data_IF_599980188032
#
_entry.id   IF_599980188032
#
_cell.length_a   1.000
_cell.length_b   1.000
_cell.length_c   1.000
_cell.angle_alpha   90.00
_cell.angle_beta   90.00
_cell.angle_gamma   90.00
#
_symmetry.space_group_name_H-M   'P 1'
#
loop_
_entity.id
_entity.type
_entity.pdbx_description
1 polymer ?
#
# COMPACT_ATOMS: atom_id res chain seq x y z
N UNK A 1 13.59 48.35 -20.50
CA UNK A 1 13.31 47.69 -19.83
C UNK A 1 11.93 48.54 -19.47
N UNK A 2 10.70 48.66 -19.69
CA UNK A 2 9.37 48.98 -18.98
C UNK A 2 9.44 48.91 -17.54
N UNK A 3 8.56 50.19 -16.84
CA UNK A 3 8.61 50.06 -15.62
C UNK A 3 7.63 49.64 -15.13
N UNK A 4 8.24 48.77 -14.43
CA UNK A 4 7.23 47.16 -13.98
C UNK A 4 7.86 45.78 -14.11
N UNK A 5 8.93 45.34 -14.65
CA UNK A 5 9.44 44.22 -14.66
C UNK A 5 8.68 43.43 -15.97
N UNK A 6 8.04 44.30 -16.57
CA UNK A 6 7.23 43.68 -17.66
C UNK A 6 7.83 43.22 -19.13
N UNK A 7 8.40 42.22 -19.87
CA UNK A 7 9.07 41.50 -20.88
C UNK A 7 7.82 41.88 -21.90
N UNK A 8 9.17 42.17 -23.18
CA UNK A 8 7.88 42.36 -24.42
C UNK A 8 8.64 41.40 -25.39
N UNK A 9 7.83 40.20 -25.56
CA UNK A 9 8.63 38.71 -26.47
C UNK A 9 7.99 39.20 -27.57
N UNK A 10 8.97 39.31 -28.93
CA UNK A 10 8.85 39.08 -29.93
C UNK A 10 8.31 37.60 -30.45
N UNK A 11 6.95 36.72 -30.46
CA UNK A 11 6.71 35.62 -31.10
C UNK A 11 7.22 35.15 -32.56
N UNK A 12 6.59 36.23 -33.42
CA UNK A 12 7.19 35.49 -35.02
C UNK A 12 6.92 36.95 -35.60
N UNK A 13 7.76 37.16 -36.79
CA UNK A 13 7.86 38.39 -37.41
C UNK A 13 7.52 37.62 -39.11
N UNK A 14 6.56 38.03 -39.20
CA UNK A 14 5.86 37.31 -41.01
C UNK A 14 6.30 39.48 -41.57
N UNK A 15 7.16 38.79 -42.31
CA UNK A 15 7.21 39.48 -43.26
C UNK A 15 6.32 39.25 -44.38
N UNK A 16 5.57 40.06 -45.09
CA UNK A 16 4.91 40.35 -46.31
C UNK A 16 5.74 41.04 -47.25
N UNK A 17 5.79 41.02 -48.79
CA UNK A 17 6.29 41.99 -49.34
C UNK A 17 5.06 43.28 -49.74
N UNK A 18 3.94 43.42 -48.52
CA UNK A 18 3.31 44.93 -48.54
C UNK A 18 2.81 45.25 -47.15
N UNK A 19 2.47 44.25 -45.63
CA UNK A 19 2.70 45.16 -44.79
C UNK A 19 3.15 43.90 -43.28
N UNK A 20 3.73 44.37 -42.80
CA UNK A 20 4.49 43.48 -41.92
C UNK A 20 3.50 43.62 -40.56
N UNK A 21 3.42 42.72 -40.12
CA UNK A 21 2.45 42.35 -38.91
C UNK A 21 3.46 41.92 -37.58
N UNK A 22 3.93 42.36 -36.81
CA UNK A 22 4.67 41.77 -35.24
C UNK A 22 3.59 41.69 -34.51
N UNK A 23 3.43 40.59 -33.87
CA UNK A 23 2.72 40.31 -32.79
C UNK A 23 4.10 40.04 -31.67
N UNK A 24 3.47 40.81 -30.74
CA UNK A 24 4.20 40.96 -29.08
C UNK A 24 3.08 40.20 -28.19
N UNK A 25 3.80 39.65 -27.30
CA UNK A 25 3.78 39.13 -26.10
C UNK A 25 3.65 39.64 -24.74
N UNK A 26 3.10 40.36 -24.38
CA UNK A 26 3.24 41.45 -22.96
C UNK A 26 2.58 40.39 -22.07
N UNK A 27 3.46 40.37 -21.33
CA UNK A 27 3.43 39.25 -19.62
C UNK A 27 3.98 38.15 -19.34
N UNK A 28 4.84 37.73 -20.42
CA UNK A 28 5.52 36.40 -19.71
C UNK A 28 6.29 36.58 -18.69
N UNK A 29 5.93 35.72 -17.68
CA UNK A 29 6.64 35.17 -16.21
C UNK A 29 8.12 34.78 -16.82
N UNK A 30 9.01 35.51 -17.15
CA UNK A 30 10.51 34.67 -17.42
C UNK A 30 11.15 34.11 -16.11
N UNK A 31 11.18 33.40 -16.38
CA UNK A 31 12.48 32.56 -15.40
C UNK A 31 13.18 32.27 -15.83
N UNK A 32 14.40 32.59 -15.05
CA UNK A 32 16.36 32.20 -15.50
C UNK A 32 16.47 31.41 -14.63
N UNK A 33 17.01 30.27 -14.63
CA UNK A 33 17.62 29.79 -13.57
C UNK A 33 19.08 29.22 -14.42
N UNK A 34 19.95 29.88 -13.36
CA UNK A 34 21.73 29.83 -13.77
C UNK A 34 22.21 28.42 -12.89
N UNK A 35 22.83 27.86 -13.22
CA UNK A 35 24.04 26.74 -12.54
C UNK A 35 25.19 26.68 -13.48
N UNK A 36 26.39 27.11 -12.67
CA UNK A 36 28.12 26.93 -12.79
C UNK A 36 28.48 25.52 -12.99
N UNK A 37 27.49 24.71 -12.59
CA UNK A 37 28.39 23.21 -12.29
C UNK A 37 27.50 22.30 -12.90
N UNK A 38 26.76 21.54 -14.00
CA UNK A 38 26.31 20.63 -14.78
C UNK A 38 26.22 18.85 -13.95
N UNK A 39 27.08 18.71 -13.16
CA UNK A 39 27.80 17.67 -12.58
C UNK A 39 28.03 18.02 -10.97
N UNK A 40 27.90 18.82 -10.25
CA UNK A 40 27.57 18.46 -8.80
C UNK A 40 26.33 17.85 -8.66
N UNK A 41 25.75 17.57 -7.44
CA UNK A 41 24.75 16.41 -7.15
C UNK A 41 24.36 16.27 -5.87
N UNK A 42 24.92 17.47 -4.94
CA UNK A 42 24.73 17.96 -3.61
C UNK A 42 24.09 18.92 -3.25
N UNK A 43 23.42 18.93 -2.29
CA UNK A 43 23.18 20.60 -1.38
C UNK A 43 24.36 20.42 -0.43
N UNK A 44 24.73 21.66 -0.63
CA UNK A 44 25.58 22.05 0.70
C UNK A 44 25.17 22.20 2.06
N UNK A 45 25.99 22.29 3.43
CA UNK A 45 25.76 21.92 4.28
C UNK A 45 24.60 23.07 4.93
N UNK A 46 24.22 24.51 4.00
CA UNK A 46 22.70 24.82 4.35
C UNK A 46 21.62 24.28 3.45
N UNK A 47 21.90 23.40 2.96
CA UNK A 47 20.71 22.70 1.95
C UNK A 47 19.86 23.21 1.30
N UNK A 48 21.49 23.83 0.73
CA UNK A 48 20.76 24.39 -0.44
C UNK A 48 21.51 24.13 -2.11
N UNK A 49 21.22 24.27 -3.13
CA UNK A 49 21.85 24.22 -4.23
C UNK A 49 22.65 25.27 -4.82
N UNK A 50 23.96 25.14 -5.59
CA UNK A 50 24.69 26.39 -6.04
C UNK A 50 24.17 27.14 -7.15
N UNK A 51 23.45 26.85 -8.02
CA UNK A 51 22.20 27.51 -8.94
C UNK A 51 21.68 28.29 -8.24
N UNK A 52 21.20 29.64 -9.25
CA UNK A 52 20.33 31.01 -8.92
C UNK A 52 19.45 30.60 -9.77
N UNK A 53 18.08 31.50 -9.03
CA UNK A 53 16.87 31.59 -9.73
C UNK A 53 16.38 33.14 -9.77
N UNK A 54 16.37 33.69 -11.28
CA UNK A 54 15.35 34.90 -10.89
C UNK A 54 14.47 34.83 -11.73
N UNK A 55 13.29 35.53 -11.02
CA UNK A 55 11.54 35.43 -11.88
C UNK A 55 11.52 37.18 -12.04
N UNK A 56 10.98 36.86 -13.11
CA UNK A 56 11.05 38.27 -14.43
C UNK A 56 12.71 39.20 -13.63
N UNK A 57 12.27 40.31 -13.11
CA UNK A 57 13.99 40.68 -12.94
C UNK A 57 13.93 40.67 -11.42
N UNK A 58 13.28 40.11 -10.85
CA UNK A 58 13.76 39.96 -9.09
C UNK A 58 14.52 38.46 -8.84
N UNK A 59 15.82 38.48 -8.34
CA UNK A 59 16.39 37.60 -7.67
C UNK A 59 15.65 36.71 -6.65
N UNK A 60 15.43 35.79 -6.30
CA UNK A 60 15.09 35.18 -5.33
C UNK A 60 15.76 34.16 -4.30
N UNK A 61 16.02 34.81 -3.38
CA UNK A 61 17.43 34.51 -2.53
C UNK A 61 16.97 33.63 -1.62
N UNK A 62 16.27 33.17 -1.20
CA UNK A 62 15.54 31.67 -0.77
C UNK A 62 15.12 30.65 -1.87
N UNK A 63 15.75 31.01 -2.98
CA UNK A 63 15.27 29.96 -4.21
C UNK A 63 17.00 29.03 -4.49
N UNK A 64 17.16 27.82 -4.84
CA UNK A 64 18.51 27.28 -5.70
C UNK A 64 18.13 25.85 -6.60
N UNK A 65 18.77 25.78 -7.12
CA UNK A 65 18.88 25.18 -8.51
C UNK A 65 19.80 24.28 -8.58
N UNK A 66 19.70 22.72 -9.19
CA UNK A 66 20.42 22.08 -9.79
C UNK A 66 19.84 21.61 -11.37
N UNK A 67 20.91 22.24 -12.01
CA UNK A 67 20.62 21.60 -13.60
C UNK A 67 22.00 20.74 -14.29
N UNK A 68 21.37 19.24 -14.39
CA UNK A 68 21.91 18.60 -14.77
C UNK A 68 22.03 18.20 -16.03
N UNK A 69 23.02 17.90 -16.75
CA UNK A 69 23.24 17.38 -18.33
C UNK A 69 24.07 16.68 -18.60
N UNK A 70 24.39 16.53 -19.93
CA UNK A 70 25.37 16.28 -20.68
C UNK A 70 25.87 16.15 -21.66
N UNK A 71 27.36 17.00 -22.20
CA UNK A 71 27.50 16.73 -23.64
C UNK A 71 26.90 16.16 -24.41
N UNK A 72 26.49 16.14 -25.67
CA UNK A 72 26.47 15.16 -26.84
C UNK A 72 27.80 15.70 -27.67
N UNK A 73 29.08 14.73 -26.83
CA UNK A 73 29.98 14.40 -27.38
C UNK A 73 31.11 14.52 -26.40
N UNK A 74 32.43 15.03 -26.88
CA UNK A 74 33.58 14.77 -25.83
C UNK A 74 33.86 15.82 -25.46
N UNK A 75 33.79 17.19 -26.13
CA UNK A 75 34.56 18.44 -25.32
C UNK A 75 33.30 19.59 -25.82
N UNK A 76 33.17 20.74 -24.69
CA UNK A 76 32.68 22.14 -25.36
C UNK A 76 33.30 22.76 -26.56
N UNK A 77 32.39 22.16 -27.69
CA UNK A 77 32.92 23.06 -28.69
C UNK A 77 31.59 23.73 -29.53
N UNK A 78 31.96 24.97 -29.88
CA UNK A 78 31.34 26.04 -31.04
C UNK A 78 30.01 25.12 -31.42
N UNK A 79 28.57 24.93 -31.20
CA UNK A 79 27.89 24.35 -32.04
C UNK A 79 27.74 22.51 -31.26
N UNK A 80 28.48 22.44 -30.18
CA UNK A 80 27.92 21.19 -29.14
C UNK A 80 26.51 21.16 -28.72
N UNK A 81 26.29 19.93 -29.27
CA UNK A 81 24.72 20.01 -27.96
C UNK A 81 25.25 19.68 -26.34
N UNK A 82 24.05 20.05 -25.88
CA UNK A 82 23.78 20.11 -24.40
C UNK A 82 22.90 19.35 -24.17
N UNK A 83 22.47 18.04 -23.46
CA UNK A 83 21.30 17.51 -23.24
C UNK A 83 21.22 17.85 -21.86
N UNK A 84 20.18 18.44 -20.99
CA UNK A 84 19.50 18.39 -19.68
C UNK A 84 18.96 17.42 -19.47
N UNK A 85 19.32 16.84 -18.08
CA UNK A 85 18.64 15.18 -17.98
C UNK A 85 17.42 15.97 -16.64
N UNK A 86 18.04 17.03 -15.86
CA UNK A 86 17.36 16.89 -14.93
C UNK A 86 17.41 18.63 -14.09
N UNK A 87 16.03 19.18 -13.94
CA UNK A 87 16.63 20.16 -13.08
C UNK A 87 15.94 20.11 -12.06
N UNK A 88 16.54 20.50 -10.59
CA UNK A 88 16.01 20.72 -9.73
C UNK A 88 15.22 21.47 -8.85
N UNK A 89 14.37 22.36 -8.86
CA UNK A 89 14.08 23.50 -8.13
C UNK A 89 13.82 23.62 -6.42
N UNK A 90 14.54 24.11 -5.54
CA UNK A 90 14.29 23.99 -4.39
C UNK A 90 13.79 25.40 -3.95
N UNK A 91 12.81 26.11 -3.15
CA UNK A 91 12.92 27.23 -2.93
C UNK A 91 12.56 27.10 -0.82
N UNK A 92 13.35 27.91 -0.03
CA UNK A 92 12.75 27.93 1.47
C UNK A 92 12.07 28.76 1.73
N UNK A 93 11.27 28.43 2.32
CA UNK A 93 9.90 29.16 2.99
C UNK A 93 10.05 30.43 4.00
N UNK A 94 11.05 31.43 3.57
CA UNK A 94 10.51 32.25 4.46
C UNK A 94 9.16 33.08 4.69
N UNK A 95 8.94 32.85 5.91
CA UNK A 95 7.73 33.54 5.99
C UNK A 95 7.51 35.46 6.17
N UNK A 96 6.08 35.92 5.85
CA UNK A 96 6.06 37.71 6.04
C UNK A 96 6.69 38.06 7.42
N UNK A 97 6.07 37.10 8.32
CA UNK A 97 6.67 37.56 9.62
C UNK A 97 8.00 37.81 10.46
N UNK A 98 9.01 37.49 9.40
CA UNK A 98 10.44 37.14 9.42
C UNK A 98 10.81 36.23 10.58
N UNK A 99 10.00 34.42 10.52
CA UNK A 99 10.48 33.67 10.88
C UNK A 99 10.56 32.54 10.41
N UNK A 100 11.13 31.25 10.77
CA UNK A 100 11.52 30.34 10.44
C UNK A 100 10.41 28.83 10.00
N UNK A 101 9.36 29.92 10.19
CA UNK A 101 8.20 28.69 10.26
C UNK A 101 6.39 29.46 9.81
N UNK A 102 6.60 28.67 8.45
CA UNK A 102 5.39 29.42 7.63
C UNK A 102 4.15 28.57 8.32
N UNK A 103 3.36 29.32 9.07
CA UNK A 103 2.06 29.22 9.42
C UNK A 103 0.98 29.54 8.10
N UNK A 104 0.35 28.42 7.16
CA UNK A 104 -0.80 28.47 6.68
C UNK A 104 -2.37 28.53 7.44
N UNK A 105 -2.75 29.11 7.13
CA UNK A 105 -4.44 29.06 7.95
C UNK A 105 -5.08 27.99 6.42
N UNK A 106 -6.39 27.28 7.35
CA UNK A 106 -7.27 26.72 6.25
C UNK A 106 -8.21 27.71 5.50
N UNK A 107 -8.12 26.99 4.11
CA UNK A 107 -8.15 27.86 2.73
C UNK A 107 -7.55 28.79 1.99
N UNK A 108 -6.42 28.79 2.87
CA UNK A 108 -5.35 30.01 2.06
C UNK A 108 -4.30 28.90 1.63
N UNK A 109 -3.37 29.90 0.70
CA UNK A 109 -2.26 29.06 0.03
C UNK A 109 -0.92 29.62 0.92
N UNK A 110 0.13 28.76 0.22
CA UNK A 110 1.48 28.91 0.69
C UNK A 110 2.21 30.34 0.20
N UNK A 111 1.60 31.15 -1.37
CA UNK A 111 1.95 32.21 -1.67
C UNK A 111 1.92 33.15 -0.68
N UNK A 112 0.90 33.37 0.38
CA UNK A 112 0.23 34.98 0.70
C UNK A 112 0.91 34.59 1.48
N UNK A 113 1.96 34.01 2.17
CA UNK A 113 2.31 33.71 3.27
C UNK A 113 4.02 34.10 3.36
N UNK A 114 4.35 33.75 2.22
CA UNK A 114 5.73 34.02 1.39
C UNK A 114 5.96 35.16 1.55
N UNK A 115 7.75 35.85 1.96
CA UNK A 115 8.54 36.83 1.85
C UNK A 115 8.28 37.38 0.20
N UNK A 116 9.01 36.28 -0.42
CA UNK A 116 9.32 36.54 -1.84
C UNK A 116 7.96 34.96 -2.50
N UNK A 117 6.68 35.79 -2.42
CA UNK A 117 5.77 34.99 -3.44
C UNK A 117 6.18 34.72 -4.75
N UNK A 118 7.07 35.50 -5.76
CA UNK A 118 7.21 35.05 -6.70
C UNK A 118 8.37 33.64 -7.14
N UNK A 119 9.02 33.13 -5.90
CA UNK A 119 9.45 32.14 -5.81
C UNK A 119 8.68 30.56 -5.93
N UNK A 120 7.63 30.98 -6.31
CA UNK A 120 6.62 29.68 -6.58
C UNK A 120 6.62 29.52 -8.04
N UNK A 121 7.56 30.32 -8.65
CA UNK A 121 7.44 30.33 -9.98
C UNK A 121 6.50 30.99 -11.14
N UNK A 122 5.49 29.78 -10.76
CA UNK A 122 4.03 30.50 -11.56
C UNK A 122 2.91 31.06 -10.51
N UNK A 123 2.24 32.34 -11.18
CA UNK A 123 1.40 33.02 -10.08
C UNK A 123 0.16 32.08 -10.25
N UNK A 124 0.05 31.49 -10.76
CA UNK A 124 -1.43 30.65 -11.46
C UNK A 124 -1.40 29.31 -10.20
N UNK A 125 -0.11 28.25 -9.83
CA UNK A 125 -0.13 27.86 -9.20
C UNK A 125 0.10 28.37 -7.77
N UNK A 126 -0.42 27.52 -7.28
CA UNK A 126 -0.13 27.58 -5.10
C UNK A 126 -0.83 26.34 -4.24
N UNK A 127 0.39 25.92 -3.14
CA UNK A 127 0.33 24.73 -2.51
C UNK A 127 -0.95 25.75 -1.45
N UNK A 128 -2.25 24.93 -1.77
CA UNK A 128 -3.22 25.36 -0.44
C UNK A 128 -3.14 24.66 0.66
N UNK A 129 -3.20 24.83 1.87
CA UNK A 129 -4.02 24.06 3.21
C UNK A 129 -5.30 24.49 2.94
N UNK A 130 -5.92 23.49 3.03
CA UNK A 130 -7.67 23.10 3.19
C UNK A 130 -8.09 22.34 4.33
N UNK A 131 -7.13 22.71 5.38
CA UNK A 131 -7.52 22.65 7.14
C UNK A 131 -7.25 20.63 7.22
N UNK A 132 -7.13 20.13 8.01
CA UNK A 132 -7.33 18.85 8.40
C UNK A 132 -8.74 18.67 8.10
N UNK A 133 -9.21 17.18 7.55
CA UNK A 133 -10.35 16.73 7.30
C UNK A 133 -10.41 15.88 8.30
N UNK A 134 -11.23 15.62 8.97
CA UNK A 134 -11.58 13.85 9.43
C UNK A 134 -11.42 12.66 8.30
N UNK A 135 -10.55 11.82 8.81
CA UNK A 135 -9.58 10.98 8.64
C UNK A 135 -10.52 9.64 7.96
N UNK A 136 -11.02 8.96 6.96
CA UNK A 136 -11.90 8.26 7.36
C UNK A 136 -11.49 7.14 8.07
N UNK A 137 -12.75 6.45 8.62
CA UNK A 137 -12.34 5.13 9.68
C UNK A 137 -13.29 4.02 9.05
N UNK A 138 -12.15 3.00 9.44
CA UNK A 138 -12.38 1.62 8.91
C UNK A 138 -12.57 0.69 9.88
N UNK A 139 -13.23 -0.03 10.22
CA UNK A 139 -13.67 -0.64 11.58
C UNK A 139 -13.23 -2.02 11.26
N UNK A 140 -12.15 -2.75 12.21
CA UNK A 140 -11.96 -3.92 12.45
C UNK A 140 -12.79 -4.44 13.59
N UNK A 141 -13.73 -5.58 13.61
CA UNK A 141 -14.44 -5.97 14.79
C UNK A 141 -13.96 -7.75 15.02
N UNK A 142 -13.66 -7.71 16.03
CA UNK A 142 -13.68 -9.56 16.79
C UNK A 142 -14.86 -9.52 17.66
N UNK A 143 -15.77 -10.18 17.24
CA UNK A 143 -17.09 -10.30 17.83
C UNK A 143 -17.15 -12.13 18.42
N UNK A 144 -16.95 -12.31 19.45
CA UNK A 144 -17.61 -13.45 20.34
C UNK A 144 -19.01 -14.60 20.08
N UNK A 145 -18.68 -15.11 19.38
CA UNK A 145 -19.66 -15.89 18.96
C UNK A 145 -19.98 -17.15 19.98
N UNK A 146 -20.83 -16.54 21.05
CA UNK A 146 -20.81 -17.15 22.19
C UNK A 146 -19.64 -17.17 23.32
N UNK A 147 -19.65 -18.46 23.46
CA UNK A 147 -18.31 -18.69 24.12
C UNK A 147 -17.48 -19.76 23.69
N UNK A 148 -17.97 -20.53 22.33
CA UNK A 148 -16.73 -20.81 21.33
C UNK A 148 -15.80 -20.44 20.70
N UNK A 149 -16.34 -19.39 20.53
CA UNK A 149 -15.36 -19.04 19.63
C UNK A 149 -15.51 -17.66 19.05
N UNK A 150 -14.69 -16.89 17.77
CA UNK A 150 -14.99 -15.47 17.66
C UNK A 150 -15.22 -15.37 16.00
N UNK A 151 -15.57 -14.37 15.34
CA UNK A 151 -16.07 -13.76 14.02
C UNK A 151 -15.32 -12.48 14.10
N UNK A 152 -14.69 -12.59 12.30
CA UNK A 152 -13.57 -11.13 12.57
C UNK A 152 -14.70 -10.55 11.36
N UNK A 153 -14.75 -9.36 11.35
CA UNK A 153 -15.16 -8.37 10.41
C UNK A 153 -14.24 -7.03 10.12
N UNK A 154 -14.20 -7.23 8.62
CA UNK A 154 -13.26 -6.06 8.43
C UNK A 154 -13.04 -5.52 7.30
N UNK A 155 -12.75 -4.60 6.40
CA UNK A 155 -13.33 -4.35 5.28
C UNK A 155 -11.47 -4.34 4.45
N UNK A 156 -11.72 -4.87 3.23
CA UNK A 156 -10.37 -5.20 2.50
C UNK A 156 -10.12 -3.33 2.15
N UNK A 157 -8.36 -3.48 1.55
CA UNK A 157 -7.87 -2.16 0.69
C UNK A 157 -8.76 -2.02 -0.37
N UNK A 158 -9.22 -3.00 -1.10
CA UNK A 158 -10.34 -2.61 -2.22
C UNK A 158 -11.57 -2.57 -2.09
N UNK A 159 -11.78 -2.46 -0.66
CA UNK A 159 -13.54 -1.96 -0.31
C UNK A 159 -14.19 -2.71 -0.30
N UNK A 160 -13.87 -4.31 -0.13
CA UNK A 160 -15.00 -5.24 0.11
C UNK A 160 -14.94 -5.88 1.94
N UNK A 161 -16.34 -5.38 2.24
CA UNK A 161 -16.15 -6.24 3.37
C UNK A 161 -16.08 -7.90 3.48
N UNK A 162 -15.79 -7.88 4.58
CA UNK A 162 -15.43 -9.23 4.93
C UNK A 162 -15.93 -9.66 6.16
N UNK A 163 -16.93 -10.73 6.02
CA UNK A 163 -17.24 -11.52 7.98
C UNK A 163 -17.59 -12.89 8.13
N UNK A 164 -16.67 -13.69 8.58
CA UNK A 164 -16.41 -14.43 8.74
C UNK A 164 -16.08 -14.96 10.03
N UNK A 165 -16.20 -16.65 10.16
CA UNK A 165 -15.70 -17.33 11.94
C UNK A 165 -14.51 -17.88 11.47
N UNK A 166 -13.08 -16.80 12.35
CA UNK A 166 -12.23 -17.42 12.19
C UNK A 166 -11.32 -18.13 13.36
N UNK A 167 -12.35 -18.55 14.52
CA UNK A 167 -11.48 -19.42 14.98
C UNK A 167 -12.99 -19.97 15.86
N UNK A 168 -13.00 -21.11 16.28
CA UNK A 168 -13.90 -21.92 17.02
C UNK A 168 -13.40 -22.80 17.93
N UNK A 169 -13.91 -23.27 18.84
CA UNK A 169 -13.32 -24.45 19.64
C UNK A 169 -13.80 -25.74 18.98
N UNK A 170 -12.64 -26.71 19.00
CA UNK A 170 -12.34 -28.19 18.48
C UNK A 170 -13.00 -28.75 19.80
N UNK A 171 -14.32 -29.02 20.01
CA UNK A 171 -14.45 -29.71 20.84
C UNK A 171 -13.86 -31.22 21.36
N UNK A 172 -13.85 -31.81 20.50
CA UNK A 172 -13.16 -33.23 20.21
C UNK A 172 -11.76 -33.25 20.85
N UNK A 173 -11.17 -32.21 20.59
CA UNK A 173 -9.45 -31.97 20.71
C UNK A 173 -8.92 -30.80 21.63
N UNK A 174 -9.94 -30.06 22.67
CA UNK A 174 -9.67 -29.31 23.16
C UNK A 174 -8.69 -28.07 22.58
N UNK A 175 -9.02 -27.58 21.77
CA UNK A 175 -7.85 -26.94 20.92
C UNK A 175 -8.89 -25.75 20.35
N UNK A 176 -8.70 -24.87 19.90
CA UNK A 176 -8.47 -23.32 18.64
C UNK A 176 -8.42 -24.27 17.29
N UNK A 177 -9.52 -23.83 16.58
CA UNK A 177 -9.38 -24.22 14.88
C UNK A 177 -9.60 -22.57 14.39
N UNK A 178 -8.80 -23.02 13.13
CA UNK A 178 -9.52 -21.68 12.50
C UNK A 178 -10.40 -21.98 11.36
N UNK A 179 -11.72 -21.30 11.11
CA UNK A 179 -13.39 -21.37 10.29
C UNK A 179 -13.91 -21.96 11.44
N UNK A 180 -14.89 -23.41 11.26
CA UNK A 180 -16.23 -23.53 11.61
C UNK A 180 -15.87 -25.00 12.36
N UNK A 181 -16.27 -25.46 13.24
CA UNK A 181 -15.65 -26.99 13.66
C UNK A 181 -17.40 -27.57 12.96
N UNK A 182 -18.23 -27.11 12.88
CA UNK A 182 -19.62 -28.10 12.44
C UNK A 182 -19.17 -27.39 11.29
N UNK A 183 -19.41 -29.34 10.20
CA UNK A 183 -19.34 -28.62 8.59
C UNK A 183 -17.55 -28.82 7.98
N UNK A 184 -16.67 -29.35 9.05
CA UNK A 184 -15.56 -29.23 8.80
C UNK A 184 -14.81 -27.37 7.36
N UNK A 185 -15.62 -26.70 7.35
CA UNK A 185 -15.36 -25.71 7.21
C UNK A 185 -13.93 -25.13 7.73
N UNK A 186 -12.55 -25.36 7.25
CA UNK A 186 -11.26 -24.78 7.74
C UNK A 186 -11.72 -23.37 7.11
N UNK A 187 -10.19 -22.53 7.72
CA UNK A 187 -9.74 -21.29 7.23
C UNK A 187 -8.25 -21.39 6.97
N UNK A 188 -7.51 -21.10 5.51
CA UNK A 188 -6.25 -21.02 5.53
C UNK A 188 -6.05 -20.16 5.13
N UNK A 189 -4.44 -19.10 6.15
CA UNK A 189 -3.85 -18.59 5.46
C UNK A 189 -2.57 -18.56 5.85
N UNK A 190 -2.04 -20.03 5.33
CA UNK A 190 -0.72 -20.54 5.77
C UNK A 190 -0.19 -21.85 4.40
N UNK A 191 0.31 -21.50 3.66
CA UNK A 191 0.67 -21.87 3.03
C UNK A 191 1.03 -23.73 3.29
N UNK A 192 0.59 -24.88 2.34
CA UNK A 192 0.83 -25.97 2.68
C UNK A 192 2.27 -26.63 1.89
N UNK A 193 2.31 -27.64 1.84
CA UNK A 193 3.58 -28.63 0.95
C UNK A 193 3.42 -28.94 -0.26
N UNK A 194 3.62 -28.52 -1.81
CA UNK A 194 3.46 -29.03 -2.77
C UNK A 194 4.34 -30.05 -2.95
N UNK A 195 5.47 -30.51 -2.68
CA UNK A 195 6.05 -32.07 -2.99
C UNK A 195 5.37 -33.03 -2.64
N UNK A 196 4.76 -33.51 -1.98
CA UNK A 196 4.04 -34.85 -2.35
C UNK A 196 2.36 -34.78 -2.00
N UNK A 197 1.81 -35.50 -3.48
CA UNK A 197 0.02 -36.23 -3.33
C UNK A 197 0.00 -36.51 -1.56
N UNK A 198 0.37 -37.13 -1.65
CA UNK A 198 0.01 -37.93 0.04
C UNK A 198 0.40 -36.88 0.85
N UNK A 199 0.64 -35.90 0.84
CA UNK A 199 0.51 -35.21 2.40
C UNK A 199 0.10 -33.88 1.69
N UNK A 200 -0.63 -33.52 0.37
CA UNK A 200 -1.48 -32.81 0.59
C UNK A 200 -2.91 -33.46 0.24
N UNK A 201 -3.18 -34.74 0.10
CA UNK A 201 -4.42 -35.01 0.25
C UNK A 201 -5.26 -35.66 1.90
N UNK A 202 -3.94 -35.11 2.51
CA UNK A 202 -4.40 -35.71 4.30
C UNK A 202 -4.63 -34.23 4.91
N UNK A 203 -3.96 -33.26 4.21
CA UNK A 203 -3.94 -31.32 5.07
C UNK A 203 -4.07 -30.55 3.61
N UNK A 204 -4.65 -30.92 2.79
CA UNK A 204 -4.88 -29.33 1.82
C UNK A 204 -6.08 -28.90 2.05
N UNK A 205 -6.85 -27.96 1.76
CA UNK A 205 -7.84 -27.21 1.38
C UNK A 205 -8.74 -28.23 0.78
N UNK A 206 -9.99 -28.37 1.26
CA UNK A 206 -10.79 -29.32 1.28
C UNK A 206 -12.25 -28.55 0.52
N UNK A 207 -13.05 -28.71 -0.16
CA UNK A 207 -14.31 -28.09 -0.53
C UNK A 207 -15.22 -27.42 0.57
N UNK A 208 -15.48 -26.67 0.65
CA UNK A 208 -16.04 -26.00 1.74
C UNK A 208 -15.15 -25.07 2.40
N UNK A 209 -14.12 -25.34 1.82
CA UNK A 209 -13.26 -24.52 2.84
C UNK A 209 -13.17 -23.38 2.24
N UNK A 210 -11.97 -22.01 3.15
CA UNK A 210 -12.01 -20.93 2.93
C UNK A 210 -10.16 -20.82 2.92
N UNK A 211 -10.09 -19.82 2.24
CA UNK A 211 -8.23 -19.48 2.34
C UNK A 211 -8.43 -17.94 1.71
N UNK A 212 -7.62 -17.60 2.57
CA UNK A 212 -7.27 -15.95 2.17
C UNK A 212 -6.15 -16.01 1.47
N UNK A 213 -5.92 -14.92 0.12
CA UNK A 213 -4.66 -14.68 -0.80
C UNK A 213 -4.53 -13.36 -0.64
N UNK A 214 -3.50 -12.79 -0.80
CA UNK A 214 -2.89 -11.45 -0.74
C UNK A 214 -1.43 -11.01 -2.00
N UNK A 215 -1.63 -10.13 -2.75
CA UNK A 215 -0.58 -10.03 -3.65
C UNK A 215 0.72 -9.63 -3.58
N UNK A 216 1.37 -9.99 -2.13
CA UNK A 216 2.49 -9.46 -1.40
C UNK A 216 2.58 -10.15 0.05
N UNK A 217 3.76 -11.06 0.27
CA UNK A 217 4.40 -12.00 1.45
C UNK A 217 4.72 -10.63 2.58
N UNK A 218 5.16 -9.56 2.27
CA UNK A 218 5.66 -8.82 2.65
C UNK A 218 4.68 -8.19 3.91
N UNK A 219 4.88 -7.18 4.19
CA UNK A 219 4.56 -5.81 4.74
C UNK A 219 4.48 -4.77 3.63
N UNK A 220 3.54 -4.73 2.85
CA UNK A 220 2.70 -3.81 1.91
C UNK A 220 1.31 -3.01 2.35
N UNK A 221 1.33 -2.14 2.58
CA UNK A 221 0.21 -1.51 2.82
C UNK A 221 -0.97 -1.58 2.05
N UNK A 222 -0.20 -1.14 0.56
CA UNK A 222 -1.28 -1.63 -0.45
C UNK A 222 -1.31 -2.50 -1.19
N UNK A 223 -1.26 -3.35 -0.71
CA UNK A 223 -1.42 -4.94 -0.96
C UNK A 223 -2.77 -5.29 -1.18
N UNK A 224 -3.36 -5.93 -2.32
CA UNK A 224 -4.77 -6.55 -1.51
C UNK A 224 -4.75 -7.89 -1.35
N UNK A 225 -5.90 -7.54 -0.36
CA UNK A 225 -5.90 -8.80 0.22
C UNK A 225 -7.32 -9.64 0.07
N UNK A 226 -7.88 -10.83 -0.48
CA UNK A 226 -8.99 -11.18 -0.28
C UNK A 226 -9.62 -13.17 0.46
N UNK A 227 -10.48 -13.32 0.69
CA UNK A 227 -11.10 -14.44 1.18
C UNK A 227 -11.92 -14.87 -0.29
N UNK A 228 -11.64 -16.18 -0.49
CA UNK A 228 -12.19 -17.21 -1.36
C UNK A 228 -12.61 -18.56 -0.82
N UNK A 229 -13.62 -18.69 -1.83
CA UNK A 229 -14.31 -20.62 -0.51
C UNK A 229 -14.03 -21.69 -2.06
N UNK A 230 -13.70 -22.73 -1.74
CA UNK A 230 -13.66 -23.65 -2.50
C UNK A 230 -15.47 -24.23 -2.59
N UNK A 231 -15.73 -24.04 -3.64
CA UNK A 231 -17.39 -24.15 -3.51
C UNK A 231 -17.22 -25.38 -4.27
N UNK A 232 -16.69 -25.84 -5.64
CA UNK A 232 -17.10 -27.41 -6.48
C UNK A 232 -15.05 -27.74 -6.76
N UNK A 233 -15.40 -28.90 -7.40
CA UNK A 233 -14.47 -29.80 -8.20
C UNK A 233 -15.16 -30.42 -9.04
N UNK A 234 -15.00 -30.44 -10.24
CA UNK A 234 -15.15 -31.08 -11.48
C UNK A 234 -14.35 -32.07 -12.10
N UNK A 235 -14.28 -33.53 -11.50
CA UNK A 235 -12.93 -34.48 -11.93
C UNK A 235 -13.37 -34.94 -13.10
N UNK A 236 -14.22 -34.41 -14.06
CA UNK A 236 -14.55 -34.77 -15.61
C UNK A 236 -12.98 -34.60 -16.02
N UNK A 237 -12.33 -35.90 -16.98
CA UNK A 237 -11.28 -35.74 -17.43
C UNK A 237 -11.21 -34.83 -19.00
N UNK A 238 -12.45 -34.69 -19.52
CA UNK A 238 -12.26 -33.97 -20.54
C UNK A 238 -12.95 -32.26 -19.53
N UNK A 239 -12.64 -32.05 -18.83
CA UNK A 239 -13.22 -31.19 -18.65
C UNK A 239 -13.01 -30.76 -17.09
N UNK A 240 -11.74 -30.61 -16.65
CA UNK A 240 -11.12 -30.89 -14.96
C UNK A 240 -11.62 -29.01 -14.45
N UNK A 241 -12.52 -28.68 -13.66
CA UNK A 241 -12.74 -27.19 -13.23
C UNK A 241 -12.85 -27.50 -11.82
N UNK A 242 -11.75 -26.60 -11.42
CA UNK A 242 -12.57 -25.75 -9.89
C UNK A 242 -13.40 -24.52 -9.88
N UNK A 243 -13.90 -24.67 -8.84
CA UNK A 243 -14.85 -23.20 -8.89
C UNK A 243 -14.80 -22.82 -7.32
N UNK A 244 -14.52 -21.42 -7.49
CA UNK A 244 -14.11 -20.53 -6.48
C UNK A 244 -15.19 -19.62 -5.99
N UNK A 245 -15.62 -19.13 -5.01
CA UNK A 245 -16.36 -17.69 -4.82
C UNK A 245 -15.85 -16.63 -3.55
N UNK A 246 -15.86 -15.78 -3.75
CA UNK A 246 -15.19 -14.47 -3.25
C UNK A 246 -15.74 -14.37 -2.07
N UNK A 247 -15.72 -14.55 -0.53
CA UNK A 247 -16.84 -14.20 0.77
C UNK A 247 -17.15 -12.86 0.81
N UNK A 248 -16.40 -11.85 0.15
CA UNK A 248 -16.78 -10.46 0.34
C UNK A 248 -17.80 -9.74 -0.84
N UNK A 249 -17.33 -10.65 -1.81
CA UNK A 249 -18.06 -9.87 -3.10
C UNK A 249 -19.15 -11.12 -3.98
N UNK A 250 -19.44 -12.37 -3.33
CA UNK A 250 -20.13 -13.51 -4.41
C UNK A 250 -19.71 -13.73 -5.69
N UNK A 251 -18.31 -13.04 -5.63
CA UNK A 251 -18.29 -12.97 -7.63
C UNK A 251 -17.61 -14.43 -7.20
N UNK A 252 -17.85 -15.06 -8.83
CA UNK A 252 -17.28 -16.98 -9.07
C UNK A 252 -16.56 -16.64 -9.84
N UNK A 253 -15.46 -17.64 -9.89
CA UNK A 253 -14.28 -18.16 -10.93
C UNK A 253 -14.05 -19.29 -10.66
N UNK A 254 -14.08 -19.72 -12.22
CA UNK A 254 -13.70 -21.01 -12.50
C UNK A 254 -12.16 -21.19 -13.15
N UNK A 255 -11.53 -22.24 -12.49
CA UNK A 255 -9.77 -22.57 -12.90
C UNK A 255 -10.29 -23.86 -13.13
N UNK A 256 -9.50 -24.03 -14.74
CA UNK A 256 -9.26 -24.88 -15.89
C UNK A 256 -8.15 -25.29 -14.88
N UNK A 257 -7.78 -27.20 -14.77
CA UNK A 257 -6.92 -28.08 -14.01
C UNK A 257 -6.36 -28.71 -15.09
N UNK A 258 -4.96 -28.87 -15.53
CA UNK A 258 -4.41 -30.18 -15.90
C UNK A 258 -3.52 -30.94 -14.98
N UNK A 259 -3.31 -32.19 -15.62
CA UNK A 259 -2.65 -32.75 -15.02
C UNK A 259 -2.84 -34.19 -15.34
N UNK A 260 -2.15 -35.69 -14.82
CA UNK A 260 -2.58 -36.85 -14.68
C UNK A 260 -2.94 -37.57 -13.13
N UNK A 261 -2.15 -37.03 -12.17
CA UNK A 261 -2.28 -37.30 -11.26
C UNK A 261 -2.35 -36.48 -9.97
N UNK A 262 -1.48 -35.35 -10.25
CA UNK A 262 -1.55 -34.13 -9.55
C UNK A 262 -2.04 -33.24 -10.70
N UNK A 263 -2.73 -32.35 -10.43
CA UNK A 263 -3.48 -31.30 -11.34
C UNK A 263 -2.92 -29.64 -11.14
N UNK A 264 -2.85 -28.80 -12.06
CA UNK A 264 -2.34 -27.52 -11.95
C UNK A 264 -3.30 -26.65 -12.43
N UNK A 265 -3.40 -25.21 -11.88
CA UNK A 265 -4.24 -23.95 -12.70
C UNK A 265 -3.91 -23.01 -12.08
N UNK A 266 -4.87 -21.73 -12.41
CA UNK A 266 -4.46 -20.50 -11.81
C UNK A 266 -5.83 -19.92 -11.75
N UNK A 267 -5.58 -19.23 -10.20
CA UNK A 267 -6.55 -18.95 -10.04
C UNK A 267 -6.72 -17.22 -10.16
N UNK A 268 -7.34 -16.50 -11.01
CA UNK A 268 -7.43 -15.08 -11.24
C UNK A 268 -7.86 -14.68 -10.03
N UNK A 269 -7.25 -13.40 -9.45
CA UNK A 269 -8.01 -12.78 -8.38
C UNK A 269 -7.76 -11.20 -7.76
N UNK A 270 -8.81 -10.25 -8.09
CA UNK A 270 -8.65 -8.77 -8.42
C UNK A 270 -7.20 -8.60 -9.23
N UNK A 271 -6.92 -9.24 -10.59
CA UNK A 271 -5.65 -8.86 -11.54
C UNK A 271 -5.03 -9.82 -10.96
N UNK A 272 -4.24 -10.42 -9.88
CA UNK A 272 -3.17 -11.44 -9.63
C UNK A 272 -3.34 -12.71 -9.67
N UNK A 273 -2.39 -13.52 -10.17
CA UNK A 273 -2.34 -14.48 -10.59
C UNK A 273 -2.31 -15.77 -9.78
N UNK A 274 -3.00 -17.04 -9.14
CA UNK A 274 -2.45 -17.59 -7.63
C UNK A 274 -2.64 -19.12 -8.13
N UNK A 275 -0.99 -19.69 -7.91
CA UNK A 275 -1.35 -21.14 -8.44
C UNK A 275 -2.08 -21.54 -7.55
N UNK A 276 -2.67 -23.10 -8.30
CA UNK A 276 -3.56 -24.08 -7.66
C UNK A 276 -3.28 -24.99 -7.98
N UNK A 277 -2.79 -26.01 -7.12
CA UNK A 277 -2.27 -27.31 -7.35
C UNK A 277 -3.73 -28.34 -6.51
N UNK A 278 -4.46 -29.14 -7.55
CA UNK A 278 -5.05 -30.75 -6.91
C UNK A 278 -4.55 -31.18 -6.64
N UNK A 279 -4.67 -31.72 -5.02
CA UNK A 279 -3.64 -33.27 -4.87
C UNK A 279 -3.68 -34.44 -5.40
N UNK A 280 -4.83 -34.63 -5.82
CA UNK A 280 -5.55 -36.18 -6.69
C UNK A 280 -6.54 -35.38 -8.12
N UNK A 281 -6.44 -35.74 -9.01
CA UNK A 281 -6.82 -35.23 -10.32
C UNK A 281 -7.98 -36.45 -10.52
N UNK A 282 -8.14 -37.57 -9.82
CA UNK A 282 -9.33 -38.61 -9.36
C UNK A 282 -9.90 -38.65 -8.89
N UNK A 283 -9.47 -37.92 -7.59
CA UNK A 283 -10.65 -37.81 -6.31
C UNK A 283 -11.95 -37.64 -6.56
N UNK A 284 -12.75 -37.70 -6.26
CA UNK A 284 -14.34 -36.85 -6.03
C UNK A 284 -14.31 -35.57 -5.20
N UNK A 285 -13.32 -36.02 -3.89
CA UNK A 285 -13.02 -34.95 -2.64
C UNK A 285 -11.55 -34.37 -2.98
N UNK A 286 -11.22 -33.91 -3.97
CA UNK A 286 -9.57 -33.65 -3.71
C UNK A 286 -9.73 -32.11 -3.71
N UNK A 287 -8.61 -32.26 -2.49
CA UNK A 287 -8.40 -31.11 -1.78
C UNK A 287 -7.04 -30.54 -3.21
N UNK A 288 -7.44 -29.49 -2.14
CA UNK A 288 -5.79 -28.27 -3.44
C UNK A 288 -4.85 -27.49 -2.22
N UNK A 289 -3.97 -27.24 -2.77
CA UNK A 289 -3.14 -25.94 -2.14
C UNK A 289 -3.35 -25.23 -3.08
N UNK A 290 -2.97 -23.80 -2.79
CA UNK A 290 -2.86 -22.64 -3.45
C UNK A 290 -1.58 -21.46 -2.90
N UNK A 291 -1.02 -20.69 -3.50
CA UNK A 291 -0.05 -20.37 -3.31
C UNK A 291 -0.93 -18.59 -2.68
N UNK A 292 -0.72 -18.82 -1.49
CA UNK A 292 -1.63 -17.69 -0.75
C UNK A 292 -1.01 -16.23 -1.03
N UNK A 293 0.39 -16.01 -0.98
CA UNK A 293 0.91 -14.78 -0.96
C UNK A 293 1.43 -14.16 -1.90
N UNK A 294 1.18 -15.06 -3.21
CA UNK A 294 1.43 -14.39 -4.28
C UNK A 294 2.88 -14.40 -4.50
N UNK A 295 3.89 -15.09 -3.98
CA UNK A 295 5.40 -15.20 -4.18
C UNK A 295 6.15 -15.85 -5.38
N UNK A 296 4.82 -16.58 -6.42
CA UNK A 296 5.18 -17.43 -7.43
C UNK A 296 5.61 -19.07 -6.95
N UNK A 297 5.43 -18.72 -5.81
CA UNK A 297 5.95 -20.68 -5.67
C UNK A 297 4.89 -20.90 -4.00
N UNK A 298 4.09 -22.47 -4.10
CA UNK A 298 3.87 -22.62 -3.14
C UNK A 298 4.58 -23.27 -2.01
N UNK A 299 5.06 -22.61 -0.49
CA UNK A 299 6.22 -22.71 0.23
C UNK A 299 5.35 -22.85 1.15
N UNK A 300 5.69 -24.20 2.00
CA UNK A 300 5.41 -24.50 3.55
C UNK A 300 5.50 -23.68 4.03
N UNK A 301 4.42 -22.99 5.10
CA UNK A 301 4.23 -22.46 6.38
C UNK A 301 4.98 -20.99 5.81
N UNK A 302 4.68 -20.22 4.77
CA UNK A 302 4.13 -19.04 3.93
C UNK A 302 3.14 -18.30 4.58
N UNK A 303 2.65 -17.62 4.84
CA UNK A 303 1.93 -17.09 5.64
C UNK A 303 1.01 -15.74 4.73
N UNK A 304 -0.27 -16.01 4.36
CA UNK A 304 -0.71 -14.56 4.13
C UNK A 304 -1.15 -13.36 4.75
N UNK A 305 -0.81 -12.25 4.84
CA UNK A 305 -1.45 -11.69 5.68
C UNK A 305 -2.58 -10.89 4.84
N UNK A 306 -3.64 -10.38 5.38
CA UNK A 306 -4.83 -9.13 5.35
C UNK A 306 -4.54 -7.80 5.31
N UNK A 307 -4.23 -7.17 4.21
CA UNK A 307 -4.49 -5.63 3.93
C UNK A 307 -5.52 -5.39 4.14
N UNK A 308 -6.06 -4.39 5.43
CA UNK A 308 -7.24 -3.78 5.51
C UNK A 308 -7.30 -2.27 4.89
N UNK A 309 -8.25 -2.04 4.63
CA UNK A 309 -8.69 -0.60 3.93
C UNK A 309 -8.17 0.29 4.90
N UNK A 310 -7.44 1.57 4.40
CA UNK A 310 -6.70 2.39 5.77
C UNK A 310 -5.17 2.09 5.92
N UNK A 311 -4.84 0.63 5.45
CA UNK A 311 -3.45 -0.15 4.86
C UNK A 311 -3.00 -0.48 6.06
N UNK A 312 -3.66 -0.94 6.97
CA UNK A 312 -3.20 -1.70 8.21
C UNK A 312 -2.94 -3.07 7.77
N UNK A 313 -1.92 -3.45 8.51
CA UNK A 313 -1.35 -5.40 7.78
C UNK A 313 -1.74 -6.16 9.31
N UNK A 314 -2.80 -6.93 9.25
CA UNK A 314 -3.39 -7.89 9.67
C UNK A 314 -2.43 -9.17 9.72
N UNK A 315 -1.94 -9.28 10.44
CA UNK A 315 -1.17 -10.87 10.72
C UNK A 315 -1.83 -11.62 11.82
N UNK A 316 -2.48 -13.04 11.01
CA UNK A 316 -3.89 -13.65 12.14
C UNK A 316 -2.76 -14.50 12.51
N UNK A 317 -1.86 -14.49 12.66
CA UNK A 317 -0.71 -15.14 13.50
C UNK A 317 0.68 -16.19 13.75
N UNK A 318 1.74 -16.24 14.31
CA UNK A 318 2.76 -17.49 13.20
C UNK A 318 2.20 -18.63 14.02
N UNK A 319 1.79 -19.25 13.11
CA UNK A 319 1.16 -20.73 12.51
C UNK A 319 1.63 -21.44 11.53
N UNK A 320 2.30 -22.78 11.80
CA UNK A 320 2.50 -23.45 11.05
C UNK A 320 1.33 -24.17 10.57
N UNK A 321 1.44 -24.74 9.26
CA UNK A 321 0.48 -25.25 8.60
C UNK A 321 0.09 -26.16 9.15
N UNK A 322 0.80 -27.23 9.78
CA UNK A 322 0.61 -28.52 10.49
C UNK A 322 -0.82 -28.17 11.59
N UNK A 323 -0.26 -26.60 12.39
CA UNK A 323 -1.00 -25.87 13.05
C UNK A 323 -2.49 -25.61 12.97
N UNK A 324 -2.41 -24.81 11.57
CA UNK A 324 -3.80 -24.34 11.16
C UNK A 324 -4.68 -25.42 10.54
N UNK A 325 -3.93 -26.75 10.37
CA UNK A 325 -4.87 -28.14 10.10
C UNK A 325 -5.25 -28.47 11.17
N UNK A 326 -4.48 -28.63 12.54
CA UNK A 326 -4.74 -29.30 13.39
C UNK A 326 -5.47 -28.57 15.00
N UNK A 327 -5.10 -27.34 15.01
CA UNK A 327 -5.64 -27.00 16.04
C UNK A 327 -4.63 -26.13 16.37
N UNK A 328 -4.89 -25.73 17.47
CA UNK A 328 -3.78 -24.23 18.47
C UNK A 328 -4.25 -24.58 20.09
N UNK A 329 -3.54 -24.16 20.83
CA UNK A 329 -4.34 -23.88 21.63
C UNK A 329 -4.11 -22.25 22.23
N UNK A 330 -3.55 -21.61 21.41
CA UNK A 330 -3.73 -19.96 21.40
C UNK A 330 -3.10 -19.72 19.90
N UNK A 331 -3.53 -18.50 19.93
CA UNK A 331 -2.48 -17.60 18.47
C UNK A 331 -2.68 -16.12 18.74
N UNK A 332 -1.91 -15.35 18.37
CA UNK A 332 -1.70 -13.88 18.54
C UNK A 332 -1.49 -13.31 16.99
N UNK A 333 -2.62 -12.67 17.07
CA UNK A 333 -2.84 -11.78 15.59
C UNK A 333 -1.95 -10.56 15.89
N UNK A 334 -1.67 -9.44 15.48
CA UNK A 334 -0.52 -8.09 14.68
C UNK A 334 -1.11 -7.18 13.42
N UNK A 335 -2.25 -6.25 13.95
CA UNK A 335 -2.15 -5.02 13.02
C UNK A 335 -1.01 -4.87 13.22
N UNK A 336 -0.16 -4.09 12.43
CA UNK A 336 0.77 -3.51 11.65
C UNK A 336 0.73 -1.79 10.82
N UNK A 337 0.55 -0.78 11.33
CA UNK A 337 0.83 0.18 11.06
C UNK A 337 2.08 0.83 10.09
N UNK A 338 2.51 0.81 8.81
CA UNK A 338 3.66 0.79 8.42
C UNK A 338 4.78 2.27 9.13
N UNK A 339 6.37 2.38 9.12
CA UNK A 339 6.41 3.23 9.88
C UNK A 339 6.19 4.49 8.24
N UNK A 340 6.29 4.15 7.20
CA UNK A 340 6.01 4.96 6.31
C UNK A 340 5.19 5.84 6.19
N UNK A 341 3.69 5.43 7.12
CA UNK A 341 2.50 6.04 7.28
C UNK A 341 2.39 7.39 8.05
N UNK A 342 3.34 6.88 8.89
CA UNK A 342 3.85 8.36 9.73
C UNK A 342 4.65 9.46 9.45
N UNK A 343 4.00 10.65 9.42
CA UNK A 343 5.49 11.99 9.61
C UNK A 343 6.84 11.55 10.34
N UNK A 344 6.83 11.16 11.53
CA UNK A 344 7.50 10.49 12.51
C UNK A 344 8.55 9.58 11.95
N UNK A 345 8.66 8.54 10.45
CA UNK A 345 9.23 7.56 10.20
C UNK A 345 10.20 7.20 11.32
N UNK A 346 10.89 7.82 11.68
CA UNK A 346 12.02 7.40 12.73
C UNK A 346 11.69 6.90 13.70
N UNK A 347 10.10 6.82 14.52
CA UNK A 347 9.52 6.09 15.26
C UNK A 347 9.01 4.86 15.15
N UNK A 348 9.49 4.20 13.62
CA UNK A 348 8.76 2.70 13.76
C UNK A 348 7.02 2.69 13.78
N UNK A 349 7.17 1.36 12.94
CA UNK A 349 5.52 0.99 12.80
C UNK A 349 5.15 0.89 14.18
N UNK A 350 3.41 1.06 14.06
CA UNK A 350 2.60 0.82 15.38
C UNK A 350 2.26 -0.81 15.01
N UNK A 351 2.02 -1.14 16.17
CA UNK A 351 1.63 -3.13 16.59
C UNK A 351 0.29 -2.58 17.48
N UNK A 352 -0.72 -2.92 17.11
CA UNK A 352 -2.18 -3.48 17.92
C UNK A 352 -1.81 -5.16 17.90
N UNK A 353 -1.30 -5.89 19.21
CA UNK A 353 -1.26 -7.22 19.29
C UNK A 353 -2.18 -7.85 20.26
N UNK A 354 -2.85 -8.68 19.84
CA UNK A 354 -3.99 -9.56 21.01
C UNK A 354 -3.54 -10.84 20.52
N UNK A 355 -4.27 -11.60 21.44
CA UNK A 355 -4.43 -13.01 21.81
C UNK A 355 -5.67 -13.73 22.01
N UNK A 356 -5.93 -15.06 21.21
CA UNK A 356 -7.06 -15.86 21.11
C UNK A 356 -6.81 -17.28 22.18
N UNK A 357 -7.18 -17.76 23.27
CA UNK A 357 -6.76 -18.35 23.92
C UNK A 357 -7.72 -19.36 24.27
N UNK A 358 -7.02 -20.79 24.11
CA UNK A 358 -8.29 -22.08 24.34
C UNK A 358 -8.48 -22.07 25.90
N UNK A 359 -9.74 -22.15 26.83
CA UNK A 359 -9.88 -22.40 28.30
C UNK A 359 -10.55 -23.55 28.23
N UNK A 360 -10.41 -24.27 29.47
CA UNK A 360 -10.84 -25.47 29.58
C UNK A 360 -12.42 -25.19 29.94
N UNK A 361 -13.02 -26.17 29.06
CA UNK A 361 -14.15 -26.08 29.32
C UNK A 361 -15.35 -25.78 28.12
N UNK A 362 -14.66 -25.71 27.26
CA UNK A 362 -14.35 -25.72 25.59
C UNK A 362 -15.07 -24.37 25.33
N UNK A 363 -14.40 -23.30 26.08
CA UNK A 363 -14.33 -21.76 25.73
C UNK A 363 -13.32 -21.31 25.37
N UNK A 364 -13.40 -20.00 24.47
CA UNK A 364 -12.56 -18.61 23.68
C UNK A 364 -12.15 -18.15 23.86
N UNK A 365 -10.94 -17.36 24.35
CA UNK A 365 -11.13 -16.01 25.17
C UNK A 365 -10.13 -15.04 24.35
N UNK A 366 -10.22 -14.24 24.79
CA UNK A 366 -8.76 -12.79 24.21
C UNK A 366 -8.58 -12.20 25.65
N UNK A 367 -7.19 -11.95 24.95
CA UNK A 367 -6.61 -10.80 26.27
C UNK A 367 -6.84 -9.53 25.49
N UNK A 368 -6.53 -8.68 27.05
CA UNK A 368 -6.37 -7.66 26.75
C UNK A 368 -5.35 -6.77 25.68
N UNK A 369 -6.01 -6.54 24.26
CA UNK A 369 -5.36 -6.23 22.97
C UNK A 369 -4.17 -4.91 24.14
N UNK A 370 -2.35 -5.08 23.56
CA UNK A 370 -1.42 -4.63 23.70
C UNK A 370 -1.12 -3.52 22.53
N UNK A 371 -1.19 -2.05 23.00
CA UNK A 371 -0.70 -1.06 21.67
C UNK A 371 0.73 -0.89 21.88
N UNK A 372 1.68 -0.79 20.97
CA UNK A 372 2.91 -0.33 20.67
C UNK A 372 3.52 0.35 19.88
N UNK A 373 4.11 1.33 19.86
CA UNK A 373 5.13 1.75 18.54
C UNK A 373 6.50 2.18 19.09
N UNK A 374 7.39 1.58 18.27
CA UNK A 374 9.16 1.26 18.81
C UNK A 374 9.21 0.71 19.92
N UNK A 375 8.01 -0.93 20.11
CA UNK A 375 8.56 -1.41 21.10
C UNK A 375 8.39 -1.01 22.72
N UNK A 376 7.62 0.24 22.89
CA UNK A 376 7.24 0.68 23.90
C UNK A 376 5.51 0.75 23.75
N UNK A 377 5.32 -0.22 24.92
CA UNK A 377 4.32 -0.30 25.07
C UNK A 377 3.43 1.16 25.89
N UNK A 378 2.11 1.22 25.07
CA UNK A 378 0.71 2.41 25.16
C UNK A 378 -0.21 1.78 25.86
N UNK A 379 -0.57 2.71 26.92
CA UNK A 379 -2.01 1.88 27.33
C UNK A 379 -3.33 1.80 26.35
N UNK A 380 -3.47 0.71 26.63
CA UNK A 380 -4.53 0.29 25.83
C UNK A 380 -5.98 1.04 25.67
N UNK A 381 -5.77 2.41 26.84
CA UNK A 381 -7.25 2.49 27.21
C UNK A 381 -6.99 4.65 26.41
N UNK A 382 -6.14 4.68 26.00
CA UNK A 382 -6.41 5.98 25.45
C UNK A 382 -6.71 6.19 23.84
N UNK A 383 -7.70 6.14 23.78
CA UNK A 383 -7.53 6.97 22.55
C UNK A 383 -6.85 7.95 22.32
N UNK A 384 -6.15 7.98 20.84
CA UNK A 384 -5.42 9.14 20.53
C UNK A 384 -6.52 10.33 20.66
N UNK A 385 -5.76 11.05 21.78
CA UNK A 385 -6.80 12.50 21.85
C UNK A 385 -6.90 12.71 20.37
N UNK A 386 -7.40 12.63 19.01
CA UNK A 386 -7.79 13.22 18.48
C UNK A 386 -8.70 14.96 18.39
N UNK A 387 -8.14 15.84 19.26
CA UNK A 387 -8.01 16.71 19.06
C UNK A 387 -7.73 17.81 17.78
N UNK A 388 -8.48 17.78 16.94
CA UNK A 388 -8.14 18.44 15.73
C UNK A 388 -7.78 20.15 15.89
N UNK A 389 -7.69 20.87 17.41
CA UNK A 389 -7.95 22.34 17.56
C UNK A 389 -6.24 22.31 18.32
N UNK A 390 -5.60 21.30 18.83
CA UNK A 390 -4.55 21.32 19.12
C UNK A 390 -2.62 21.29 18.04
#
# INVERSE_FOLDING_TARGET
MLSGGLELGVREILVNDREGIVEFFLGANKIELTDGNYSDASLDSNGEYEGGIEVTSETIDDASVDIRGSLLGSTFQEGADFEISTIKYRLKADAVAGGNTLYVAPGHGVREFLTEPQGMLNPTWDIRYEGLSEPETYEIEMDADGDSGYRLSLTSQSGKDYDFVLTEVDTDQDELIFGEDEGDERFWFVEGEDANAANCTAYGISQDDRFLVTSDSGFDENAFSSIWEYTNWNEDSNERLLTFENVGSGERKTVKVTGTTTGAGTLIAEGYEFDVMVCNVSDADSKIVVDLDNSGAITLNQEARFTVKGGGILDLGNVTWAQANAGVQDFTMNLTTLATEFDEQSSGAENLVWSVLYRSGDEAGMNTPTYSRNGMARGSTSVPDWDPQE
#
